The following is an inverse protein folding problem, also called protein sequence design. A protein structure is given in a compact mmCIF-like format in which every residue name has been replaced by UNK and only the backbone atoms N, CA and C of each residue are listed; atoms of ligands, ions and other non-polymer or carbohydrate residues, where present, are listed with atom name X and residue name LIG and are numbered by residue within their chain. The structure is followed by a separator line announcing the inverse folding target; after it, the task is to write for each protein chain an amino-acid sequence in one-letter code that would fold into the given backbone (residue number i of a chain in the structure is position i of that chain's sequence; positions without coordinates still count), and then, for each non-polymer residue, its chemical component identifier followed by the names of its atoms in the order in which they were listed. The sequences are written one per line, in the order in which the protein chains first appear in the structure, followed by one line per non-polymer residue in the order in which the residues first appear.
data_IF_589000645335
#
_entry.id   IF_589000645335
#
_cell.length_a   1.000
_cell.length_b   1.000
_cell.length_c   1.000
_cell.angle_alpha   90.00
_cell.angle_beta   90.00
_cell.angle_gamma   90.00
#
_symmetry.space_group_name_H-M   'P 1'
#
loop_
_entity.id
_entity.type
_entity.pdbx_description
1 polymer ?
#
# COMPACT_ATOMS: atom_id res chain seq x y z
N UNK A 1 8.08 -2.03 15.04
CA UNK A 1 7.16 -2.94 14.97
C UNK A 1 5.92 -2.37 14.03
N UNK A 2 5.55 -2.85 12.54
CA UNK A 2 4.18 -2.42 11.96
C UNK A 2 2.78 -2.37 12.76
N UNK A 3 2.06 -1.42 12.61
CA UNK A 3 0.82 -1.09 13.20
C UNK A 3 -0.37 -0.72 12.22
N UNK A 4 -1.66 -0.54 13.07
CA UNK A 4 -2.80 -0.82 12.21
C UNK A 4 -2.73 -1.57 11.39
N UNK A 5 -2.35 -3.12 11.35
CA UNK A 5 -2.36 -4.32 10.18
C UNK A 5 -1.61 -3.92 9.81
N UNK A 6 -0.75 -3.61 9.37
CA UNK A 6 0.26 -3.78 8.41
C UNK A 6 1.16 -4.97 8.77
N UNK A 7 1.94 -5.63 8.06
CA UNK A 7 2.87 -6.87 8.04
C UNK A 7 4.28 -5.79 7.29
N UNK A 8 5.03 -6.12 7.86
CA UNK A 8 6.76 -6.06 7.51
C UNK A 8 6.72 -7.28 6.19
N UNK A 9 7.24 -6.52 5.24
CA UNK A 9 7.35 -7.03 4.14
C UNK A 9 9.26 -6.54 3.67
N UNK A 10 9.65 -7.44 3.07
CA UNK A 10 10.98 -7.75 2.74
C UNK A 10 11.40 -6.36 1.53
N UNK A 11 9.70 -6.91 0.81
CA UNK A 11 10.02 -6.42 -0.41
C UNK A 11 8.29 -6.05 -0.56
N UNK A 12 8.14 -5.26 -0.49
CA UNK A 12 6.57 -4.40 -0.33
C UNK A 12 6.72 -3.25 -1.50
N UNK A 13 5.34 -3.42 -2.16
CA UNK A 13 5.09 -2.35 -3.09
C UNK A 13 5.21 -1.09 -2.70
N UNK A 14 5.52 -0.25 -3.29
CA UNK A 14 6.06 1.24 -2.72
C UNK A 14 4.81 2.35 -3.22
N UNK A 15 3.61 1.85 -4.12
CA UNK A 15 2.76 2.62 -4.14
C UNK A 15 1.36 1.71 -4.07
N UNK A 16 -0.15 2.70 -4.05
CA UNK A 16 -1.22 1.73 -4.09
C UNK A 16 -1.83 1.26 -3.20
N UNK A 17 -1.09 1.77 -2.09
CA UNK A 17 -1.39 1.07 -0.59
C UNK A 17 -2.46 1.76 0.25
N UNK A 18 -2.66 2.95 0.36
CA UNK A 18 -3.68 3.70 1.09
C UNK A 18 -4.97 4.09 0.38
N UNK A 19 -5.90 4.29 0.77
CA UNK A 19 -7.14 4.73 0.16
C UNK A 19 -7.39 5.89 -0.15
N UNK A 20 -6.21 6.67 -0.19
CA UNK A 20 -6.08 8.33 -0.68
C UNK A 20 -5.14 8.01 -2.57
N UNK A 21 -4.92 6.71 -2.23
CA UNK A 21 -4.01 6.88 -3.79
C UNK A 21 -4.71 5.72 -4.31
N UNK A 22 -5.73 4.80 -4.23
CA UNK A 22 -7.37 4.45 -4.97
C UNK A 22 -7.93 5.28 -5.20
N UNK A 23 -7.92 6.31 -5.11
CA UNK A 23 -9.29 7.47 -4.32
C UNK A 23 -8.88 8.46 -6.10
N UNK A 24 -7.21 8.56 -6.22
CA UNK A 24 -6.82 9.50 -7.40
C UNK A 24 -7.26 8.33 -8.55
N UNK A 25 -6.97 7.68 -8.93
CA UNK A 25 -6.89 7.14 -10.28
C UNK A 25 -7.26 5.36 -10.25
N UNK A 26 -8.24 4.64 -10.79
CA UNK A 26 -7.82 3.73 -11.24
C UNK A 26 -6.58 3.19 -12.70
N UNK A 27 -6.09 4.31 -13.07
CA UNK A 27 -5.10 4.74 -14.13
C UNK A 27 -3.84 5.11 -13.58
N UNK A 28 -3.69 5.73 -12.63
CA UNK A 28 -2.28 6.14 -11.89
C UNK A 28 -2.08 5.72 -10.47
N UNK A 29 -2.82 4.63 -9.91
CA UNK A 29 -2.15 3.74 -9.07
C UNK A 29 -1.21 2.96 -9.09
N UNK A 30 -0.69 2.54 -10.63
CA UNK A 30 0.44 2.16 -11.19
C UNK A 30 1.13 3.40 -10.82
N UNK A 31 2.08 3.49 -9.79
CA UNK A 31 3.45 4.22 -10.14
C UNK A 31 4.32 3.16 -11.50
N UNK A 32 4.32 3.83 -12.33
CA UNK A 32 4.51 3.10 -13.28
C UNK A 32 6.10 2.75 -13.26
N UNK A 33 7.00 4.19 -12.84
CA UNK A 33 8.13 3.97 -12.26
C UNK A 33 8.67 3.04 -11.27
N UNK A 34 7.78 2.06 -10.63
CA UNK A 34 7.81 1.59 -9.21
C UNK A 34 7.35 0.38 -9.36
N UNK A 35 6.38 -0.04 -10.63
CA UNK A 35 5.92 -1.46 -10.86
C UNK A 35 6.72 -2.25 -11.00
N UNK A 36 8.17 -2.28 -10.83
CA UNK A 36 9.34 -3.18 -10.40
C UNK A 36 9.98 -3.21 -9.49
N UNK A 37 10.00 -1.71 -8.70
CA UNK A 37 10.52 -1.60 -7.49
C UNK A 37 10.06 -2.49 -6.56
N UNK A 38 10.69 -2.38 -5.15
CA UNK A 38 9.80 -2.94 -4.50
C UNK A 38 11.03 -3.07 -3.04
N UNK A 39 10.34 -2.27 -1.98
CA UNK A 39 11.32 -1.76 -0.80
C UNK A 39 10.98 -2.36 0.30
N UNK A 40 11.89 -2.93 1.27
CA UNK A 40 11.61 -3.32 2.56
C UNK A 40 10.78 -2.19 3.16
N UNK A 41 9.46 -2.61 3.72
CA UNK A 41 8.15 -1.44 4.72
C UNK A 41 7.08 -2.58 5.56
N UNK A 42 6.59 -1.37 5.96
CA UNK A 42 5.00 -1.82 6.80
C UNK A 42 4.08 -1.59 5.55
N UNK A 43 3.58 -2.60 5.25
CA UNK A 43 2.27 -2.83 4.42
C UNK A 43 1.26 -3.85 4.74
N UNK A 44 0.11 -3.02 4.22
CA UNK A 44 -1.27 -3.86 4.24
C UNK A 44 -1.14 -5.21 3.17
N UNK A 45 -1.42 -6.77 4.16
CA UNK A 45 -1.76 -8.00 3.39
C UNK A 45 -2.87 -7.25 2.11
N UNK A 46 -2.53 -8.40 1.34
CA UNK A 46 -3.01 -8.06 -0.21
C UNK A 46 -4.50 -8.29 0.21
N UNK A 47 -5.56 -7.28 -0.29
CA UNK A 47 -6.82 -6.99 -0.42
C UNK A 47 -7.10 -6.39 0.65
N UNK A 48 -6.01 -5.71 1.37
CA UNK A 48 -6.38 -4.57 2.16
C UNK A 48 -5.52 -3.16 1.65
N UNK A 49 -5.93 -2.03 1.88
CA UNK A 49 -5.68 -0.70 2.57
C UNK A 49 -5.75 -0.17 3.29
N UNK A 50 -4.45 1.23 3.32
CA UNK A 50 -4.11 1.48 4.78
C UNK A 50 -4.88 2.79 4.17
N UNK A 51 -6.43 2.94 5.25
CA UNK A 51 -6.75 4.18 5.37
C UNK A 51 -6.28 5.47 5.69
N UNK A 52 -6.45 6.25 6.07
CA UNK A 52 -6.22 8.11 6.92
C UNK A 52 -5.88 7.62 7.95
N UNK A 53 -6.60 7.21 9.02
CA UNK A 53 -6.19 6.68 9.91
C UNK A 53 -5.01 5.55 10.47
N UNK A 54 -4.08 5.33 9.33
CA UNK A 54 -3.30 4.21 9.29
C UNK A 54 -3.65 2.71 9.69
N UNK A 55 -5.01 2.25 9.51
CA UNK A 55 -5.28 0.70 9.67
C UNK A 55 -5.78 -0.06 8.61
N UNK A 56 -5.16 -1.02 7.76
CA UNK A 56 -5.66 -1.73 6.56
C UNK A 56 -6.68 -2.17 7.06
N UNK A 57 -7.82 -1.61 5.90
CA UNK A 57 -9.54 -1.43 5.69
C UNK A 57 -9.79 -2.65 4.23
N UNK A 58 -10.69 -3.00 4.10
CA UNK A 58 -10.88 -3.27 2.37
C UNK A 58 -11.27 -2.00 2.08
N UNK A 59 -10.54 -2.20 0.91
CA UNK A 59 -10.77 -0.51 0.02
C UNK A 59 -12.58 -0.50 -0.38
#
# INVERSE_FOLDING_TARGET
PCTGGQLYQECGHPCGQSCAELRLDMASSSCPELAGLCVPGCQCPAGLVLAEDGQCVPP
#
